data_IF_989742076572
#
_entry.id   IF_989742076572
#
_cell.length_a   1.000
_cell.length_b   1.000
_cell.length_c   1.000
_cell.angle_alpha   90.00
_cell.angle_beta   90.00
_cell.angle_gamma   90.00
#
_symmetry.space_group_name_H-M   'P 1'
#
loop_
_entity.id
_entity.type
_entity.pdbx_description
1 polymer ?
#
# COMPACT_ATOMS: atom_id res chain seq x y z
N UNK A 1 1.89 50.12 25.70
CA UNK A 1 1.16 49.01 25.04
C UNK A 1 0.59 48.35 25.86
N UNK A 2 -0.71 48.59 26.32
CA UNK A 2 -1.29 47.60 26.94
C UNK A 2 -1.40 46.49 27.73
N UNK A 3 -1.34 45.89 28.49
CA UNK A 3 -1.31 44.45 28.97
C UNK A 3 -2.10 43.15 28.15
N UNK A 4 -3.49 43.84 27.69
CA UNK A 4 -4.17 42.82 27.03
C UNK A 4 -4.00 42.92 25.42
N UNK A 5 -3.33 44.01 25.21
CA UNK A 5 -2.12 43.70 23.61
C UNK A 5 -0.99 42.38 23.44
N UNK A 6 -0.13 42.67 24.91
CA UNK A 6 0.54 41.15 24.73
C UNK A 6 -0.41 39.79 24.94
N UNK A 7 -1.45 39.76 25.63
CA UNK A 7 -2.44 38.59 25.70
C UNK A 7 -2.39 38.07 24.18
N UNK A 8 -3.34 39.05 23.40
CA UNK A 8 -3.89 38.29 21.65
C UNK A 8 -2.12 38.20 21.20
N UNK A 9 -1.50 39.05 21.02
CA UNK A 9 -0.23 38.24 20.06
C UNK A 9 0.13 36.81 20.85
N UNK A 10 -0.09 36.16 22.28
CA UNK A 10 0.34 35.02 22.40
C UNK A 10 -0.50 34.01 22.03
N UNK A 11 -1.91 34.30 22.15
CA UNK A 11 -3.62 33.42 21.86
C UNK A 11 -2.84 32.83 20.05
N UNK A 12 -2.51 33.98 19.39
CA UNK A 12 -2.05 33.66 17.88
C UNK A 12 -1.30 32.98 17.83
N UNK A 13 0.15 33.04 18.48
CA UNK A 13 1.05 32.14 18.59
C UNK A 13 0.82 30.59 18.93
N UNK A 14 0.48 30.55 19.33
CA UNK A 14 -0.52 28.61 20.06
C UNK A 14 -1.12 27.93 19.20
N UNK A 15 -1.85 28.74 18.17
CA UNK A 15 -2.65 27.99 17.45
C UNK A 15 -2.10 26.93 17.12
N UNK A 16 -3.16 25.86 16.37
CA UNK A 16 -2.48 24.62 15.81
C UNK A 16 -2.09 24.72 14.61
N UNK A 17 -0.38 24.28 14.67
CA UNK A 17 0.17 24.71 13.75
C UNK A 17 -0.25 23.92 12.37
N UNK A 18 -0.63 24.59 11.37
CA UNK A 18 -1.18 24.14 10.39
C UNK A 18 -1.13 23.24 9.49
N UNK A 19 -1.30 21.89 10.01
CA UNK A 19 -0.96 20.26 9.67
C UNK A 19 -0.94 20.40 8.09
N UNK A 20 0.38 20.13 7.71
CA UNK A 20 1.28 20.06 6.12
C UNK A 20 -0.16 19.30 5.09
N UNK A 21 -0.75 20.57 4.39
CA UNK A 21 -2.36 19.46 3.67
C UNK A 21 -2.04 18.96 2.93
N UNK A 22 -0.70 18.83 1.78
CA UNK A 22 -0.34 18.19 0.83
C UNK A 22 0.36 17.18 1.26
N UNK A 23 0.20 15.83 0.50
CA UNK A 23 0.95 14.64 0.94
C UNK A 23 1.86 15.14 -0.41
N UNK A 24 2.82 14.36 -0.29
CA UNK A 24 4.16 14.33 -1.08
C UNK A 24 4.54 12.99 -1.62
N UNK A 25 5.35 12.65 -2.52
CA UNK A 25 5.93 11.03 -2.62
C UNK A 25 7.41 11.45 -3.20
N UNK A 26 7.90 10.58 -2.54
CA UNK A 26 9.62 10.24 -3.63
C UNK A 26 9.26 9.59 -4.62
N UNK A 27 8.80 10.14 -6.04
CA UNK A 27 8.73 9.21 -7.19
C UNK A 27 9.49 8.20 -7.48
N UNK A 28 10.84 8.72 -7.14
CA UNK A 28 12.53 7.82 -7.49
C UNK A 28 12.51 6.50 -6.71
N UNK A 29 12.41 6.79 -5.43
CA UNK A 29 12.35 5.77 -4.82
C UNK A 29 10.74 4.83 -4.55
N UNK A 30 10.13 5.40 -5.14
CA UNK A 30 8.98 4.47 -5.47
C UNK A 30 8.83 3.94 -6.77
N UNK A 31 9.55 4.60 -7.99
CA UNK A 31 9.36 4.27 -8.89
C UNK A 31 10.73 2.73 -9.03
N UNK A 32 11.88 3.16 -8.21
CA UNK A 32 12.93 2.62 -8.68
C UNK A 32 12.56 1.15 -7.66
N UNK A 33 11.72 0.77 -6.47
CA UNK A 33 11.08 -0.15 -6.08
C UNK A 33 10.40 -1.00 -6.75
N UNK A 34 9.20 -0.21 -7.92
CA UNK A 34 8.33 -0.48 -8.46
C UNK A 34 9.20 -1.56 -9.66
N UNK A 35 9.71 -0.68 -10.17
CA UNK A 35 10.49 -1.59 -11.50
C UNK A 35 11.37 -2.71 -10.51
N UNK A 36 12.06 -2.97 -9.13
CA UNK A 36 12.81 -3.85 -8.91
C UNK A 36 11.41 -5.29 -8.76
N UNK A 37 10.79 -4.54 -8.14
CA UNK A 37 9.72 -6.40 -8.00
C UNK A 37 9.51 -6.74 -9.01
N UNK A 38 9.23 -6.01 -10.42
CA UNK A 38 8.34 -6.32 -11.84
C UNK A 38 10.01 -6.61 -12.40
N UNK A 39 10.51 -6.82 -12.00
CA UNK A 39 11.81 -7.61 -12.56
C UNK A 39 12.33 -9.20 -12.24
N UNK A 40 11.22 -10.46 -12.98
CA UNK A 40 11.46 -11.85 -13.58
C UNK A 40 13.00 -11.99 -12.97
N UNK A 41 14.08 -10.75 -12.89
CA UNK A 41 15.11 -11.66 -12.66
C UNK A 41 15.79 -11.44 -11.65
N UNK A 42 14.56 -10.41 -10.62
CA UNK A 42 15.47 -9.68 -9.49
C UNK A 42 14.73 -10.94 -8.37
N UNK A 43 15.21 -10.68 -7.34
CA UNK A 43 15.07 -11.61 -5.90
C UNK A 43 14.20 -11.01 -4.98
N UNK A 44 14.30 -9.63 -5.74
CA UNK A 44 13.07 -8.75 -4.03
C UNK A 44 11.70 -8.39 -5.11
N UNK A 45 10.75 -10.13 -4.16
CA UNK A 45 9.36 -9.88 -4.42
C UNK A 45 8.18 -8.95 -3.88
N UNK A 46 8.42 -8.14 -3.34
CA UNK A 46 7.57 -6.94 -2.72
C UNK A 46 8.20 -5.28 -2.63
N UNK A 47 7.63 -4.58 -2.13
CA UNK A 47 7.77 -3.35 -1.78
C UNK A 47 6.59 -2.76 -0.84
N UNK A 48 6.96 -2.12 0.46
CA UNK A 48 6.32 -1.39 1.33
C UNK A 48 6.80 0.20 1.21
N UNK A 49 5.80 1.08 1.30
CA UNK A 49 5.66 1.99 0.66
C UNK A 49 4.96 3.12 2.47
N UNK A 50 5.21 3.56 2.83
CA UNK A 50 5.06 4.72 4.18
C UNK A 50 5.30 5.54 4.20
N UNK A 51 4.69 6.84 5.13
CA UNK A 51 5.19 7.80 5.18
C UNK A 51 6.09 8.14 6.18
N UNK A 52 7.49 8.50 5.51
CA UNK A 52 8.44 9.21 5.99
C UNK A 52 8.61 10.95 6.62
N UNK A 53 8.00 11.33 7.46
CA UNK A 53 7.66 12.91 7.96
C UNK A 53 6.13 13.03 6.89
N UNK A 54 6.30 13.87 5.96
CA UNK A 54 5.30 14.41 5.23
C UNK A 54 5.26 13.89 3.56
N UNK A 55 6.14 12.72 3.69
CA UNK A 55 6.58 12.31 1.93
C UNK A 55 6.23 10.50 2.29
N UNK A 56 5.60 10.34 1.21
CA UNK A 56 5.55 8.78 0.84
C UNK A 56 6.49 8.33 0.29
N UNK A 57 7.62 7.00 0.98
CA UNK A 57 8.89 6.75 0.36
C UNK A 57 8.60 5.58 0.52
N UNK A 58 9.44 4.31 -0.51
CA UNK A 58 9.87 3.54 0.05
C UNK A 58 10.88 2.65 1.10
N UNK A 59 9.93 2.02 2.06
CA UNK A 59 10.90 1.76 3.49
C UNK A 59 11.06 0.50 3.71
N UNK A 60 10.90 -0.29 2.82
CA UNK A 60 10.92 -1.96 2.90
C UNK A 60 10.84 -2.20 1.86
N UNK A 61 11.80 -3.73 1.46
CA UNK A 61 11.41 -4.61 -0.05
C UNK A 61 12.36 -5.82 0.52
N UNK A 62 11.77 -7.24 -0.15
CA UNK A 62 12.46 -8.50 0.59
C UNK A 62 11.71 -9.39 -0.46
N UNK A 63 11.76 -10.65 -0.57
CA UNK A 63 11.46 -11.87 -1.24
C UNK A 63 10.56 -12.71 -0.26
N UNK A 64 10.96 -12.30 1.12
CA UNK A 64 9.92 -13.23 1.81
C UNK A 64 8.55 -12.39 2.35
N UNK A 65 7.44 -13.61 1.86
CA UNK A 65 5.98 -13.51 2.72
C UNK A 65 5.86 -13.01 3.86
N UNK A 66 6.79 -13.41 5.04
CA UNK A 66 6.65 -13.16 6.38
C UNK A 66 7.11 -11.95 6.50
N UNK A 67 7.94 -11.65 6.32
CA UNK A 67 8.81 -10.20 6.31
C UNK A 67 7.62 -8.96 5.69
N UNK A 68 7.30 -9.06 5.01
CA UNK A 68 6.30 -8.67 3.71
C UNK A 68 4.61 -7.98 5.17
N UNK A 69 4.63 -9.21 5.23
CA UNK A 69 2.99 -9.22 6.32
C UNK A 69 3.65 -8.54 7.79
N UNK A 70 5.17 -8.25 8.20
CA UNK A 70 5.29 -7.69 9.32
C UNK A 70 5.47 -6.36 9.37
N UNK A 71 5.11 -5.86 8.18
CA UNK A 71 5.63 -4.44 7.97
C UNK A 71 3.90 -3.52 8.11
N UNK A 72 3.03 -4.43 8.18
CA UNK A 72 1.67 -4.07 8.98
C UNK A 72 1.48 -4.04 9.90
N UNK A 73 1.53 -3.11 10.86
CA UNK A 73 1.04 -2.67 12.00
C UNK A 73 -0.56 -2.20 12.06
N UNK A 74 -0.99 -2.26 13.30
CA UNK A 74 -2.50 -1.39 14.11
C UNK A 74 -2.36 -0.36 13.72
N UNK A 75 -0.89 0.27 13.97
CA UNK A 75 -1.07 2.16 13.88
C UNK A 75 -0.26 2.34 12.86
N UNK A 76 -0.18 1.65 11.89
CA UNK A 76 0.28 1.79 10.58
C UNK A 76 -0.87 2.65 9.13
N UNK A 77 -0.50 3.18 8.33
CA UNK A 77 -1.27 2.84 7.10
C UNK A 77 0.20 2.85 5.88
N UNK A 78 -0.18 2.20 5.25
CA UNK A 78 1.12 1.99 4.32
C UNK A 78 0.77 0.96 3.09
N UNK A 79 0.96 1.29 1.68
CA UNK A 79 0.54 0.31 0.90
C UNK A 79 1.80 -0.48 0.32
N UNK A 80 1.25 -1.45 -0.38
CA UNK A 80 2.53 -2.64 -0.16
C UNK A 80 2.22 -3.23 -2.25
N UNK A 81 3.24 -3.52 -2.28
CA UNK A 81 2.76 -4.03 -4.10
C UNK A 81 3.74 -5.11 -3.98
N UNK A 82 3.08 -6.14 -4.63
CA UNK A 82 3.70 -7.78 -4.56
C UNK A 82 3.12 -8.26 -6.02
N UNK A 83 4.94 -8.95 -6.28
CA UNK A 83 4.91 -9.85 -7.27
C UNK A 83 4.44 -11.46 -6.53
N UNK A 84 3.41 -12.29 -6.87
CA UNK A 84 3.14 -13.80 -7.07
C UNK A 84 3.43 -14.58 -8.27
N UNK A 85 3.85 -15.72 -7.76
CA UNK A 85 4.02 -16.75 -9.11
C UNK A 85 3.03 -17.35 -9.00
N UNK A 86 1.96 -17.53 -10.01
CA UNK A 86 0.80 -18.60 -9.79
C UNK A 86 1.00 -19.39 -11.25
N UNK A 87 0.05 -20.37 -10.91
CA UNK A 87 -0.04 -21.26 -11.75
C UNK A 87 0.93 -22.77 -11.36
N UNK A 88 0.64 -23.99 -12.32
CA UNK A 88 1.70 -25.19 -12.11
C UNK A 88 3.05 -25.14 -12.94
N UNK A 89 3.84 -26.29 -13.08
CA UNK A 89 5.56 -26.54 -13.21
C UNK A 89 5.33 -26.56 -14.62
N UNK A 90 4.18 -26.47 -15.82
CA UNK A 90 3.99 -25.95 -16.57
C UNK A 90 3.23 -24.70 -17.22
N UNK A 91 2.09 -23.77 -16.06
CA UNK A 91 2.62 -22.96 -16.77
C UNK A 91 2.38 -21.03 -15.34
N UNK A 92 3.45 -20.97 -15.37
CA UNK A 92 3.69 -20.23 -14.27
C UNK A 92 3.79 -18.87 -14.93
N UNK A 93 2.66 -18.03 -14.43
CA UNK A 93 2.43 -16.60 -14.75
C UNK A 93 2.50 -15.73 -13.18
N UNK A 94 3.32 -14.96 -13.82
CA UNK A 94 3.59 -13.63 -12.63
C UNK A 94 2.27 -12.55 -12.61
N UNK A 95 1.67 -12.25 -11.34
CA UNK A 95 0.94 -11.38 -11.07
C UNK A 95 1.66 -10.34 -10.15
N UNK A 96 0.66 -9.46 -9.83
CA UNK A 96 1.17 -8.48 -8.94
C UNK A 96 -0.51 -8.08 -8.59
N UNK A 97 -0.06 -7.39 -7.27
CA UNK A 97 -1.06 -7.01 -6.64
C UNK A 97 -0.74 -5.94 -5.66
N UNK A 98 -1.38 -4.76 -5.87
CA UNK A 98 -1.57 -3.95 -4.78
C UNK A 98 -2.42 -3.74 -3.63
N UNK A 99 -1.68 -3.32 -1.98
CA UNK A 99 -1.93 -3.16 -1.00
C UNK A 99 -2.46 -1.88 -0.32
N UNK A 100 -3.95 -1.77 0.05
CA UNK A 100 -3.45 -0.83 0.53
C UNK A 100 -3.66 -1.31 2.39
N UNK A 101 -3.42 -0.41 3.04
CA UNK A 101 -3.66 -1.21 4.74
C UNK A 101 -3.69 -0.18 5.64
N UNK A 102 -4.69 -0.06 6.18
CA UNK A 102 -5.33 0.87 7.61
C UNK A 102 -5.22 0.29 8.92
N UNK A 103 -4.47 0.32 9.33
CA UNK A 103 -4.18 -0.34 10.49
C UNK A 103 -6.03 0.14 11.53
N UNK A 104 -5.85 -0.47 12.57
CA UNK A 104 -7.36 -0.09 13.27
C UNK A 104 -7.13 1.27 14.48
N UNK A 105 -6.08 1.47 14.45
CA UNK A 105 -5.20 2.73 15.58
C UNK A 105 -5.09 3.73 14.46
N UNK A 106 -5.11 3.82 13.40
CA UNK A 106 -4.65 5.14 12.69
C UNK A 106 -5.87 5.89 12.82
N UNK A 107 -5.73 7.28 13.11
CA UNK A 107 -6.32 8.65 12.99
C UNK A 107 -7.13 8.85 12.08
N UNK A 108 -8.75 9.30 12.20
CA UNK A 108 -9.49 9.53 10.88
C UNK A 108 -8.62 10.69 9.71
N UNK A 109 -8.29 11.46 10.30
CA UNK A 109 -7.40 12.36 9.64
C UNK A 109 -6.26 11.71 8.38
N UNK A 110 -5.91 11.14 9.09
CA UNK A 110 -4.18 10.21 8.36
C UNK A 110 -6.02 8.92 7.35
N UNK A 111 -6.45 8.65 7.74
CA UNK A 111 -7.05 7.16 6.67
C UNK A 111 -8.07 8.21 5.55
N UNK A 112 -8.57 9.25 6.25
CA UNK A 112 -9.35 10.63 5.22
C UNK A 112 -7.89 10.67 4.02
N UNK A 113 -6.45 10.83 4.04
CA UNK A 113 -6.01 10.84 3.42
C UNK A 113 -5.28 9.86 2.51
N UNK A 114 -5.39 8.42 2.92
CA UNK A 114 -5.35 7.49 2.06
C UNK A 114 -5.69 7.27 0.86
N UNK A 115 -6.88 8.25 0.17
CA UNK A 115 -7.42 8.22 -1.42
C UNK A 115 -6.54 9.18 -2.03
N UNK A 116 -5.96 10.08 -1.11
CA UNK A 116 -5.34 10.73 -1.81
C UNK A 116 -3.96 10.14 -2.23
N UNK A 117 -3.37 9.83 -1.11
CA UNK A 117 -1.79 9.02 -1.12
C UNK A 117 -1.98 8.34 -2.16
N UNK A 118 -3.17 7.22 -1.86
CA UNK A 118 -3.06 5.96 -2.74
C UNK A 118 -3.08 6.46 -4.83
N UNK A 119 -4.32 7.66 -5.02
CA UNK A 119 -3.72 8.21 -6.07
C UNK A 119 -2.37 8.57 -6.35
N UNK A 120 -1.56 9.40 -5.98
CA UNK A 120 -0.33 9.44 -6.21
C UNK A 120 0.51 8.41 -6.31
N UNK A 121 0.57 7.33 -5.45
CA UNK A 121 1.37 6.01 -5.55
C UNK A 121 0.97 5.70 -6.58
N UNK A 122 -0.13 5.59 -7.12
CA UNK A 122 -0.56 4.89 -8.45
C UNK A 122 -0.50 5.61 -9.89
N UNK A 123 0.08 6.72 -9.95
CA UNK A 123 0.25 7.17 -10.86
C UNK A 123 1.99 6.53 -11.23
N UNK A 124 2.52 6.40 -10.11
CA UNK A 124 3.81 5.50 -10.04
C UNK A 124 3.41 4.06 -10.81
N UNK A 125 3.23 3.53 -9.80
CA UNK A 125 2.78 2.04 -9.82
C UNK A 125 1.78 1.65 -10.60
N UNK A 126 1.81 1.31 -11.63
CA UNK A 126 0.48 1.12 -12.66
C UNK A 126 0.17 -0.28 -13.41
N UNK A 127 0.78 -1.31 -13.17
CA UNK A 127 0.84 -2.42 -13.35
C UNK A 127 0.57 -3.22 -12.16
N UNK A 128 -0.81 -4.21 -11.97
CA UNK A 128 -1.60 -4.77 -10.82
C UNK A 128 -2.39 -5.29 -11.29
N UNK A 129 -2.99 -6.67 -11.19
CA UNK A 129 -4.25 -7.51 -11.54
C UNK A 129 -4.74 -7.53 -10.35
N UNK A 130 -4.91 -6.95 -9.56
CA UNK A 130 -5.75 -6.52 -8.09
C UNK A 130 -5.66 -5.91 -7.23
N UNK A 131 -6.04 -4.89 -6.60
CA UNK A 131 -6.24 -4.04 -5.51
C UNK A 131 -6.72 -4.66 -4.63
N UNK A 132 -6.22 -4.43 -2.96
CA UNK A 132 -6.74 -4.99 -2.15
C UNK A 132 -6.77 -3.64 -1.08
N UNK A 133 -8.00 -3.65 -0.15
CA UNK A 133 -7.87 -2.42 1.15
C UNK A 133 -8.21 -3.46 2.46
N UNK A 134 -7.22 -3.84 2.99
CA UNK A 134 -7.51 -4.40 4.39
C UNK A 134 -6.99 -3.92 5.29
N UNK A 135 -7.44 -4.53 6.40
CA UNK A 135 -7.52 -3.51 8.04
C UNK A 135 -7.18 -4.71 9.09
N UNK A 136 -7.19 -5.90 8.70
CA UNK A 136 -7.02 -6.93 9.39
C UNK A 136 -5.77 -7.74 9.21
N UNK A 137 -4.96 -8.09 10.05
CA UNK A 137 -3.39 -9.11 9.57
C UNK A 137 -4.05 -10.20 9.10
N UNK A 138 -4.79 -10.85 9.66
CA UNK A 138 -4.79 -12.05 9.35
C UNK A 138 -5.52 -12.07 7.90
N UNK A 139 -5.80 -10.88 7.35
CA UNK A 139 -6.41 -11.10 5.73
C UNK A 139 -5.47 -10.97 4.71
N UNK A 140 -3.81 -10.42 5.30
CA UNK A 140 -2.71 -10.83 4.84
C UNK A 140 -2.36 -12.10 5.01
N UNK A 141 -2.84 -12.80 3.85
CA UNK A 141 -2.46 -13.82 4.22
C UNK A 141 -2.21 -14.70 2.39
N UNK A 142 -1.07 -15.55 2.08
CA UNK A 142 -0.48 -16.15 0.64
C UNK A 142 -1.90 -16.12 0.21
N UNK A 143 -2.41 -17.62 0.75
CA UNK A 143 -3.89 -18.26 -0.10
C UNK A 143 -4.73 -16.99 -0.12
N UNK A 144 -5.48 -16.49 0.26
CA UNK A 144 -6.28 -15.35 0.35
C UNK A 144 -5.44 -14.53 -0.72
N UNK A 145 -4.71 -14.05 -1.29
CA UNK A 145 -3.68 -12.95 -1.86
C UNK A 145 -3.87 -13.86 -3.43
N UNK A 146 -3.32 -15.21 -3.49
CA UNK A 146 -3.59 -16.11 -4.52
C UNK A 146 -4.81 -16.08 -4.98
N UNK A 147 -5.84 -16.48 -4.21
CA UNK A 147 -7.86 -16.50 -4.59
C UNK A 147 -8.00 -15.02 -5.17
N UNK A 148 -7.34 -14.12 -4.90
CA UNK A 148 -8.07 -12.68 -5.67
C UNK A 148 -7.30 -12.54 -6.64
N UNK A 149 -6.06 -13.14 -7.34
CA UNK A 149 -5.26 -13.34 -8.38
C UNK A 149 -5.68 -14.39 -9.18
N UNK A 150 -6.45 -15.13 -8.26
CA UNK A 150 -7.27 -16.41 -9.48
C UNK A 150 -8.16 -15.87 -10.08
N UNK A 151 -9.16 -15.04 -9.20
CA UNK A 151 -10.16 -14.65 -9.81
C UNK A 151 -10.12 -13.47 -10.51
N UNK A 152 -9.08 -12.94 -10.66
CA UNK A 152 -9.26 -11.67 -11.59
C UNK A 152 -8.16 -12.07 -12.81
N UNK A 153 -8.18 -13.39 -12.97
CA UNK A 153 -7.29 -14.04 -14.15
C UNK A 153 -8.54 -14.18 -15.07
N UNK A 154 -9.42 -14.81 -14.69
CA UNK A 154 -10.65 -15.15 -15.50
C UNK A 154 -10.50 -16.36 -16.14
N UNK A 155 -9.68 -17.56 -15.40
CA UNK A 155 -9.31 -19.25 -15.67
C UNK A 155 -10.17 -19.56 -14.61
N UNK A 156 -11.75 -19.18 -14.86
CA UNK A 156 -12.76 -20.31 -14.33
C UNK A 156 -13.31 -21.13 -15.68
N UNK A 157 -12.05 -22.55 -16.17
CA UNK A 157 -12.80 -23.15 -16.61
C UNK A 157 -14.27 -23.62 -16.24
N UNK A 158 -15.47 -23.43 -16.55
CA UNK A 158 -16.42 -24.06 -16.56
C UNK A 158 -16.22 -25.45 -17.29
N UNK A 159 -16.07 -26.37 -16.68
CA UNK A 159 -16.43 -27.42 -17.42
C UNK A 159 -17.66 -27.91 -16.43
N UNK A 160 -18.76 -27.23 -16.47
CA UNK A 160 -20.29 -27.60 -16.56
C UNK A 160 -20.18 -29.14 -17.28
N UNK A 161 -20.20 -30.03 -16.39
CA UNK A 161 -20.62 -31.56 -17.12
C UNK A 161 -22.40 -31.42 -16.63
N UNK A 162 -22.88 -31.47 -18.33
CA UNK A 162 -24.45 -31.32 -17.93
C UNK A 162 -24.61 -32.95 -18.35
N UNK A 163 -24.85 -33.46 -16.28
CA UNK A 163 -26.09 -34.96 -16.67
C UNK A 163 -26.91 -34.54 -17.91
N UNK A 164 -27.14 -35.25 -18.76
CA UNK A 164 -28.52 -35.40 -19.52
C UNK A 164 -29.44 -36.25 -18.90
#
# INVERSE_FOLDING_TARGET
MSEEGLEYDRIVQDGPKKADMATNTDDKSIRQAYEDVRLDSSDTEWAVFKHENSIVVCTAKGSNFDEFKEQFGDDDRAFGYIRIQMGDEISKRTKFLFLTWVGKNVGVIKKAKMSTDKALIKAVISNFAVELHLESINEIDMQNFKEQLAKAGGANYGTGIRED
#
